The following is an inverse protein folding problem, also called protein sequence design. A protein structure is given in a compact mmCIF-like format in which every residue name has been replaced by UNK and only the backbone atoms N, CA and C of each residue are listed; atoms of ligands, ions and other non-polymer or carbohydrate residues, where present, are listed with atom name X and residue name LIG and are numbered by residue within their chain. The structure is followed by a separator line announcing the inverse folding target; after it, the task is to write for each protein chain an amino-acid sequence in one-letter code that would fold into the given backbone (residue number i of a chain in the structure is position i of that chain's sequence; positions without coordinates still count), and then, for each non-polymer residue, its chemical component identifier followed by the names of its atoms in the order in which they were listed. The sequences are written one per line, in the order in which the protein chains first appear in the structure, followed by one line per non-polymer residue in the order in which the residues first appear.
data_IF_657382763846
#
_entry.id   IF_657382763846
#
_cell.length_a   1.000
_cell.length_b   1.000
_cell.length_c   1.000
_cell.angle_alpha   90.00
_cell.angle_beta   90.00
_cell.angle_gamma   90.00
#
_symmetry.space_group_name_H-M   'P 1'
#
loop_
_entity.id
_entity.type
_entity.pdbx_description
1 polymer ?
#
# COMPACT_ATOMS: atom_id res chain seq x y z
N UNK A 1 -3.09 12.48 -11.76
CA UNK A 1 -3.38 11.56 -11.12
C UNK A 1 -3.01 11.88 -9.73
N UNK A 2 -1.79 11.23 -9.37
CA UNK A 2 -1.32 11.39 -7.61
C UNK A 2 -1.10 12.95 -7.11
N UNK A 3 -1.01 13.66 -7.91
CA UNK A 3 -0.72 15.34 -7.26
C UNK A 3 -1.75 15.77 -7.15
N UNK A 4 -2.82 14.98 -7.51
CA UNK A 4 -4.51 15.53 -6.99
C UNK A 4 -4.64 14.52 -6.04
N UNK A 5 -4.89 13.53 -5.71
CA UNK A 5 -4.51 12.69 -4.82
C UNK A 5 -4.16 12.67 -3.70
N UNK A 6 -2.80 13.55 -3.70
CA UNK A 6 -2.08 13.96 -2.62
C UNK A 6 -2.46 14.94 -1.84
N UNK A 7 -2.89 16.13 -2.99
CA UNK A 7 -3.46 17.65 -2.07
C UNK A 7 -5.11 17.15 -1.22
N UNK A 8 -5.69 15.74 -1.71
CA UNK A 8 -7.14 15.78 -1.19
C UNK A 8 -6.52 15.19 0.18
N UNK A 9 -5.66 14.19 -0.08
CA UNK A 9 -5.23 13.21 1.03
C UNK A 9 -5.02 14.37 2.17
N UNK A 10 -4.15 15.09 1.93
CA UNK A 10 -3.70 16.57 2.89
C UNK A 10 -4.72 17.06 3.10
N UNK A 11 -5.97 17.54 2.28
CA UNK A 11 -6.84 18.64 2.92
C UNK A 11 -7.83 17.35 3.97
N UNK A 12 -8.11 16.26 3.46
CA UNK A 12 -8.66 15.44 4.80
C UNK A 12 -7.61 14.98 5.95
N UNK A 13 -6.48 14.88 5.80
CA UNK A 13 -5.45 15.06 7.00
C UNK A 13 -5.63 16.17 7.82
N UNK A 14 -5.73 17.68 7.15
CA UNK A 14 -5.51 18.71 7.74
C UNK A 14 -7.28 18.64 8.37
N UNK A 15 -8.61 18.51 7.50
CA UNK A 15 -9.63 18.41 7.96
C UNK A 15 -9.82 17.77 9.49
N UNK A 16 -9.30 16.51 9.67
CA UNK A 16 -9.32 15.80 10.78
C UNK A 16 -8.78 16.44 11.91
N UNK A 17 -7.05 16.68 11.58
CA UNK A 17 -6.69 17.82 12.73
C UNK A 17 -7.29 18.28 13.55
N UNK A 18 -7.62 19.49 12.55
CA UNK A 18 -8.99 20.68 12.80
C UNK A 18 -10.09 19.86 14.31
N UNK A 19 -10.65 18.89 13.56
CA UNK A 19 -11.51 18.67 14.03
C UNK A 19 -11.06 17.78 15.41
N UNK A 20 -10.13 17.35 15.52
CA UNK A 20 -9.91 16.59 16.70
C UNK A 20 -9.22 17.37 17.30
N UNK A 21 -8.54 18.64 17.52
CA UNK A 21 -8.59 19.94 18.08
C UNK A 21 -9.64 20.44 18.74
N UNK A 22 -10.47 20.87 17.75
CA UNK A 22 -11.78 21.26 18.74
C UNK A 22 -12.62 20.46 19.54
N UNK A 23 -12.88 19.37 19.24
CA UNK A 23 -13.83 18.41 19.77
C UNK A 23 -13.13 17.12 20.91
N UNK A 24 -11.85 17.25 20.87
CA UNK A 24 -11.28 16.84 21.84
C UNK A 24 -11.58 15.56 22.02
N UNK A 25 -11.47 14.83 20.45
CA UNK A 25 -11.86 13.36 20.15
C UNK A 25 -10.59 12.77 20.28
N UNK A 26 -10.97 11.76 21.31
CA UNK A 26 -9.87 10.62 21.27
C UNK A 26 -9.73 9.67 19.99
N UNK A 27 -9.29 8.53 19.97
CA UNK A 27 -9.10 7.96 18.48
C UNK A 27 -10.47 7.56 18.02
N UNK A 28 -10.60 7.56 17.02
CA UNK A 28 -12.13 7.28 16.41
C UNK A 28 -12.20 6.41 14.98
N UNK A 29 -13.02 5.75 15.05
CA UNK A 29 -12.93 4.87 13.42
C UNK A 29 -12.92 5.98 12.21
N UNK A 30 -12.49 5.95 11.48
CA UNK A 30 -12.40 6.75 10.49
C UNK A 30 -13.33 7.14 9.74
N UNK A 31 -14.41 5.99 9.71
CA UNK A 31 -15.90 6.12 8.87
C UNK A 31 -16.33 6.99 9.77
N UNK A 32 -16.50 7.02 11.36
CA UNK A 32 -17.10 8.01 11.78
C UNK A 32 -16.81 9.60 11.70
N UNK A 33 -15.85 9.76 11.72
CA UNK A 33 -14.62 11.04 11.57
C UNK A 33 -15.44 11.68 10.24
N UNK A 34 -15.24 10.68 9.32
CA UNK A 34 -15.89 11.13 7.89
C UNK A 34 -16.85 11.75 7.89
N UNK A 35 -17.71 10.86 8.31
CA UNK A 35 -19.26 11.37 8.96
C UNK A 35 -19.33 12.60 9.51
N UNK A 36 -18.92 13.06 10.94
CA UNK A 36 -19.00 14.27 11.52
C UNK A 36 -18.26 15.02 10.73
N UNK A 37 -17.05 15.02 10.01
CA UNK A 37 -16.44 16.19 9.71
C UNK A 37 -17.31 16.93 8.57
N UNK A 38 -18.06 15.88 7.55
CA UNK A 38 -18.75 16.33 6.41
C UNK A 38 -20.21 16.40 6.76
N UNK A 39 -20.73 16.13 8.34
CA UNK A 39 -21.96 16.51 8.34
C UNK A 39 -21.97 18.23 8.82
N UNK A 40 -20.72 18.09 9.67
CA UNK A 40 -20.83 19.84 10.24
C UNK A 40 -20.41 20.59 9.02
N UNK A 41 -19.44 20.33 8.53
CA UNK A 41 -19.20 21.29 7.39
C UNK A 41 -20.09 21.51 5.97
N UNK A 42 -20.61 20.22 5.36
CA UNK A 42 -21.49 20.39 4.61
C UNK A 42 -22.93 20.17 4.89
N UNK A 43 -23.12 20.39 6.24
CA UNK A 43 -24.96 19.52 6.36
C UNK A 43 -25.41 18.53 6.13
N UNK A 44 -26.32 18.33 6.05
CA UNK A 44 -27.27 16.98 5.71
C UNK A 44 -27.23 16.77 4.48
N UNK A 45 -27.34 17.52 3.37
CA UNK A 45 -27.50 17.34 2.00
C UNK A 45 -26.13 16.62 1.47
N UNK A 46 -25.09 17.50 1.74
CA UNK A 46 -23.68 17.68 1.48
C UNK A 46 -22.83 16.36 2.05
N UNK A 47 -23.09 15.90 3.70
CA UNK A 47 -23.05 15.09 4.40
C UNK A 47 -23.55 13.78 3.50
N UNK A 48 -24.38 13.69 3.04
CA UNK A 48 -25.17 12.44 2.32
C UNK A 48 -24.46 12.19 1.11
N UNK A 49 -24.21 13.05 0.39
CA UNK A 49 -23.22 13.31 -0.76
C UNK A 49 -21.76 12.61 -0.70
N UNK A 50 -21.18 12.78 0.10
CA UNK A 50 -20.02 12.87 0.74
C UNK A 50 -19.49 11.18 0.97
N UNK A 51 -20.92 10.90 1.64
CA UNK A 51 -20.94 9.65 2.20
C UNK A 51 -20.82 8.51 1.00
N UNK A 52 -22.04 8.92 0.05
CA UNK A 52 -22.43 8.23 -1.18
C UNK A 52 -21.10 8.26 -2.01
N UNK A 53 -20.30 9.18 -2.35
CA UNK A 53 -18.93 9.32 -2.75
C UNK A 53 -18.18 8.39 -2.14
N UNK A 54 -17.63 8.09 -1.03
CA UNK A 54 -16.44 6.90 0.17
C UNK A 54 -17.35 5.85 0.01
N UNK A 55 -18.94 5.49 0.15
CA UNK A 55 -18.93 4.06 -0.68
C UNK A 55 -18.58 3.63 -2.39
N UNK A 56 -18.90 4.69 -3.10
CA UNK A 56 -18.84 4.48 -4.67
C UNK A 56 -17.60 3.80 -4.69
N UNK A 57 -16.70 4.65 -4.23
CA UNK A 57 -15.14 4.41 -4.76
C UNK A 57 -14.64 3.39 -4.41
N UNK A 58 -15.20 2.93 -3.06
CA UNK A 58 -14.41 1.26 -2.53
C UNK A 58 -15.07 0.02 -3.66
N UNK A 59 -16.17 0.48 -4.09
CA UNK A 59 -16.92 -0.71 -4.82
C UNK A 59 -16.68 -1.02 -6.17
N UNK A 60 -16.36 0.38 -6.96
CA UNK A 60 -15.46 0.49 -8.10
C UNK A 60 -14.03 -0.15 -8.14
N UNK A 61 -13.10 0.42 -7.28
CA UNK A 61 -11.92 -0.29 -6.85
C UNK A 61 -11.78 -1.56 -6.19
N UNK A 62 -12.69 -2.26 -5.66
CA UNK A 62 -13.21 -3.63 -4.74
C UNK A 62 -13.04 -4.67 -6.54
N UNK A 63 -14.01 -4.21 -7.52
CA UNK A 63 -14.08 -5.49 -8.39
C UNK A 63 -13.35 -5.12 -9.38
N UNK A 64 -12.17 -4.12 -9.10
CA UNK A 64 -10.44 -4.35 -9.83
C UNK A 64 -9.47 -4.91 -9.66
N UNK A 65 -10.15 -4.50 -7.76
CA UNK A 65 -8.42 -5.16 -7.37
C UNK A 65 -8.61 -6.60 -7.26
N UNK A 66 -10.60 -7.36 -7.32
CA UNK A 66 -10.61 -8.72 -6.91
C UNK A 66 -10.19 -9.34 -8.68
N UNK A 67 -10.54 -8.37 -10.11
CA UNK A 67 -10.50 -8.45 -10.91
C UNK A 67 -8.85 -8.98 -10.89
N UNK A 68 -7.67 -8.38 -10.82
CA UNK A 68 -6.56 -8.13 -10.50
C UNK A 68 -6.04 -9.30 -9.95
N UNK A 69 -6.43 -9.35 -8.83
CA UNK A 69 -5.70 -10.56 -8.35
C UNK A 69 -6.00 -11.98 -8.40
N UNK A 70 -7.05 -11.96 -8.95
CA UNK A 70 -7.65 -13.39 -9.94
C UNK A 70 -6.74 -13.44 -10.91
N UNK A 71 -6.19 -12.67 -11.65
CA UNK A 71 -5.75 -12.93 -12.84
C UNK A 71 -4.09 -13.36 -12.78
N UNK A 72 -3.52 -12.91 -11.40
CA UNK A 72 -2.51 -12.85 -10.67
C UNK A 72 -2.01 -14.44 -10.07
N UNK A 73 -2.92 -14.75 -9.32
CA UNK A 73 -3.71 -15.79 -9.12
C UNK A 73 -3.44 -17.26 -10.02
N UNK A 74 -4.08 -17.05 -10.89
CA UNK A 74 -4.63 -17.87 -12.17
C UNK A 74 -2.97 -17.68 -13.14
N UNK A 75 -2.24 -16.86 -13.50
CA UNK A 75 -0.95 -16.74 -13.97
C UNK A 75 -0.12 -17.36 -12.89
N UNK A 76 -0.12 -17.67 -11.49
CA UNK A 76 0.78 -18.10 -10.71
C UNK A 76 0.58 -19.56 -10.94
N UNK A 77 -0.92 -20.41 -11.20
CA UNK A 77 -1.17 -21.66 -10.85
C UNK A 77 -1.17 -21.93 -12.52
N UNK A 78 -1.28 -21.42 -13.44
CA UNK A 78 -1.03 -21.66 -14.70
C UNK A 78 -2.28 -21.78 -15.16
N UNK A 79 -3.52 -21.38 -14.63
CA UNK A 79 -4.94 -22.03 -15.23
C UNK A 79 -5.54 -20.68 -16.42
N UNK A 80 -5.70 -21.32 -17.28
CA UNK A 80 -6.54 -20.91 -18.06
C UNK A 80 -7.52 -20.22 -17.88
N UNK A 81 -8.18 -18.72 -17.75
CA UNK A 81 -9.37 -18.16 -16.96
C UNK A 81 -10.48 -18.00 -18.09
N UNK A 82 -10.44 -18.44 -19.09
CA UNK A 82 -11.25 -18.91 -20.50
C UNK A 82 -12.82 -19.41 -19.83
N UNK A 83 -12.79 -20.15 -19.34
CA UNK A 83 -14.08 -21.24 -18.37
C UNK A 83 -14.60 -20.40 -17.13
N UNK A 84 -15.91 -20.53 -16.94
CA UNK A 84 -16.50 -19.62 -16.17
C UNK A 84 -16.23 -20.58 -14.66
N UNK A 85 -15.63 -21.94 -14.70
CA UNK A 85 -15.71 -22.84 -14.08
C UNK A 85 -14.26 -22.08 -12.85
N UNK A 86 -13.60 -22.32 -13.97
CA UNK A 86 -11.92 -22.16 -13.89
C UNK A 86 -11.90 -20.76 -13.08
N UNK A 87 -12.75 -19.99 -13.41
CA UNK A 87 -12.82 -18.38 -12.30
C UNK A 87 -13.58 -18.49 -11.37
N UNK A 88 -14.55 -19.39 -11.24
CA UNK A 88 -15.06 -19.64 -9.72
C UNK A 88 -14.51 -20.12 -9.02
N UNK A 89 -13.47 -21.37 -9.27
CA UNK A 89 -12.44 -21.92 -7.95
C UNK A 89 -11.22 -20.64 -7.63
N UNK A 90 -11.15 -19.84 -8.11
CA UNK A 90 -10.29 -19.05 -7.89
C UNK A 90 -10.75 -17.78 -6.77
N UNK A 91 -11.87 -17.53 -7.86
CA UNK A 91 -12.74 -16.40 -6.71
C UNK A 91 -13.73 -16.48 -5.54
N UNK A 92 -14.04 -18.16 -5.23
CA UNK A 92 -14.82 -19.03 -4.17
C UNK A 92 -13.63 -18.79 -3.13
N UNK A 93 -12.67 -19.03 -2.68
CA UNK A 93 -11.65 -19.04 -2.18
C UNK A 93 -11.02 -17.48 -1.71
N UNK A 94 -11.04 -16.81 -2.53
CA UNK A 94 -10.44 -15.29 -2.21
C UNK A 94 -11.91 -14.47 -1.51
N UNK A 95 -13.13 -14.99 -2.42
CA UNK A 95 -13.79 -14.23 -1.61
C UNK A 95 -14.63 -14.50 0.34
N UNK A 96 -14.13 -15.94 0.44
CA UNK A 96 -14.60 -16.26 1.77
C UNK A 96 -12.95 -15.88 2.43
N UNK A 97 -12.12 -16.09 1.82
CA UNK A 97 -10.71 -14.72 2.57
C UNK A 97 -11.04 -13.42 3.45
N UNK A 98 -11.95 -13.22 1.91
CA UNK A 98 -11.93 -11.42 2.18
C UNK A 98 -13.30 -11.03 3.32
N UNK A 99 -14.49 -11.96 3.26
CA UNK A 99 -14.79 -12.28 4.07
C UNK A 99 -14.97 -12.42 5.21
N UNK A 100 -14.07 -13.66 5.39
CA UNK A 100 -13.23 -14.05 6.74
C UNK A 100 -12.94 -12.77 7.63
N UNK A 101 -11.82 -11.79 6.89
CA UNK A 101 -11.34 -10.95 7.11
C UNK A 101 -12.25 -9.58 7.35
N UNK A 102 -13.16 -9.33 6.72
CA UNK A 102 -14.20 -8.15 7.16
C UNK A 102 -15.06 -9.02 8.55
N UNK A 103 -15.28 -9.98 8.85
CA UNK A 103 -15.97 -10.35 10.13
C UNK A 103 -14.95 -10.35 11.22
N UNK A 104 -13.69 -10.94 10.56
CA UNK A 104 -12.46 -10.62 12.21
C UNK A 104 -12.63 -9.02 12.55
N UNK A 105 -12.66 -7.94 11.22
CA UNK A 105 -12.54 -6.50 11.76
C UNK A 105 -14.02 -5.84 12.58
N UNK A 106 -14.57 -6.26 11.72
CA UNK A 106 -16.49 -6.03 12.48
C UNK A 106 -16.19 -6.17 13.79
N UNK A 107 -15.82 -7.68 14.52
CA UNK A 107 -15.80 -8.43 15.70
C UNK A 107 -14.59 -7.89 16.88
N UNK A 108 -13.54 -7.17 16.21
CA UNK A 108 -13.02 -6.71 16.97
C UNK A 108 -12.66 -4.79 16.80
N UNK A 109 -12.26 -4.46 18.07
CA UNK A 109 -12.41 -2.49 17.91
C UNK A 109 -10.70 -2.29 17.44
N UNK A 110 -9.68 -3.31 17.35
CA UNK A 110 -8.62 -2.89 16.96
C UNK A 110 -8.50 -3.46 15.62
N UNK A 111 -9.26 -4.40 15.25
CA UNK A 111 -9.14 -5.49 14.10
C UNK A 111 -9.44 -4.51 12.85
N UNK A 112 -9.88 -3.70 12.64
CA UNK A 112 -10.16 -2.88 11.26
C UNK A 112 -8.60 -2.05 11.56
N UNK A 113 -8.23 -1.36 12.49
CA UNK A 113 -6.64 -0.41 12.55
C UNK A 113 -5.65 -1.53 12.26
N UNK A 114 -6.18 -2.51 12.66
CA UNK A 114 -4.81 -3.68 12.33
C UNK A 114 -4.79 -3.86 10.94
N UNK A 115 -5.64 -4.10 10.57
CA UNK A 115 -5.87 -4.96 8.38
C UNK A 115 -5.39 -3.62 8.34
N UNK A 116 -5.88 -2.16 8.18
CA UNK A 116 -5.28 -0.99 7.89
C UNK A 116 -3.99 -0.81 7.90
N UNK A 117 -3.19 -1.12 9.08
CA UNK A 117 -1.35 -0.86 8.95
C UNK A 117 -1.17 -1.73 8.00
N UNK A 118 -1.68 -3.16 7.88
CA UNK A 118 -1.03 -4.22 7.46
C UNK A 118 -1.30 -3.68 5.72
N UNK A 119 -2.38 -3.35 5.29
CA UNK A 119 -2.62 -2.94 4.37
C UNK A 119 -1.39 -1.98 3.58
N UNK A 120 -1.56 -0.64 4.30
CA UNK A 120 -0.74 0.25 4.37
C UNK A 120 0.98 -0.14 4.20
N UNK A 121 1.25 -1.28 4.92
CA UNK A 121 2.37 -1.56 4.86
C UNK A 121 2.82 -2.87 3.73
N UNK A 122 1.48 -2.97 2.95
CA UNK A 122 1.74 -4.08 1.82
C UNK A 122 2.14 -3.27 0.83
N UNK A 123 0.97 -2.16 0.74
CA UNK A 123 0.87 -0.79 -0.81
C UNK A 123 2.72 -0.61 -0.70
N UNK A 124 3.21 -0.32 0.64
CA UNK A 124 4.61 0.19 0.97
C UNK A 124 5.49 -0.34 0.22
N UNK A 125 5.31 -2.03 0.67
CA UNK A 125 6.60 -2.61 0.04
C UNK A 125 6.31 -3.01 -1.73
N UNK A 126 5.14 -3.05 -1.91
CA UNK A 126 4.30 -3.71 -3.56
C UNK A 126 5.05 -2.05 -4.60
N UNK A 127 5.35 -1.10 -3.43
CA UNK A 127 5.82 -0.10 -4.16
C UNK A 127 7.80 -0.11 -4.07
N UNK A 128 8.23 -0.90 -2.87
CA UNK A 128 9.49 -0.91 -3.08
C UNK A 128 9.70 -1.70 -4.39
N UNK A 129 9.15 -3.05 -4.72
CA UNK A 129 9.04 -3.87 -5.47
C UNK A 129 9.53 -2.94 -6.95
N UNK A 130 8.38 -2.49 -7.16
CA UNK A 130 8.29 -1.20 -8.59
C UNK A 130 9.04 -0.92 -8.97
N UNK A 131 9.34 0.17 -8.13
CA UNK A 131 10.53 1.32 -7.90
C UNK A 131 12.09 0.16 -8.54
N UNK A 132 12.47 -0.39 -7.44
CA UNK A 132 13.51 -1.51 -7.88
C UNK A 132 13.11 -1.87 -9.65
N UNK A 133 12.23 -2.71 -10.11
CA UNK A 133 12.28 -3.07 -11.36
C UNK A 133 12.29 -2.19 -11.95
N UNK A 134 11.46 -0.46 -11.99
CA UNK A 134 11.66 0.21 -12.81
C UNK A 134 13.11 0.52 -12.90
N UNK A 135 13.65 1.13 -11.92
CA UNK A 135 15.45 1.00 -11.91
C UNK A 135 16.19 0.13 -12.90
N UNK A 136 15.69 -0.97 -12.36
CA UNK A 136 16.22 -2.31 -13.00
C UNK A 136 16.45 -1.77 -14.89
N UNK A 137 15.17 -2.26 -14.94
CA UNK A 137 14.68 -1.90 -16.63
C UNK A 137 15.18 -0.58 -17.31
N UNK A 138 15.79 0.36 -16.21
CA UNK A 138 16.38 2.12 -17.08
C UNK A 138 17.46 1.90 -16.55
N UNK A 139 18.36 1.06 -16.05
CA UNK A 139 19.82 0.55 -16.02
C UNK A 139 20.06 0.31 -17.21
N UNK A 140 19.21 -1.22 -17.79
CA UNK A 140 19.32 -2.32 -18.64
C UNK A 140 18.95 -1.28 -19.96
N UNK A 141 18.39 -0.47 -20.02
CA UNK A 141 17.52 0.13 -20.99
C UNK A 141 18.77 1.56 -21.74
N UNK A 142 19.97 1.19 -21.05
CA UNK A 142 21.16 2.78 -20.69
C UNK A 142 20.05 4.30 -20.63
N UNK A 143 19.07 4.22 -19.60
CA UNK A 143 18.42 5.56 -19.23
C UNK A 143 18.97 5.49 -17.90
N UNK A 144 18.26 7.39 -17.61
CA UNK A 144 18.92 7.85 -15.95
C UNK A 144 17.92 6.92 -14.72
N UNK A 145 18.53 6.16 -14.47
CA UNK A 145 17.77 5.05 -13.60
C UNK A 145 17.93 5.88 -11.81
N UNK A 146 18.63 7.07 -12.01
CA UNK A 146 18.95 8.00 -10.66
C UNK A 146 17.66 7.95 -9.70
N UNK A 147 16.60 8.58 -11.13
CA UNK A 147 15.48 9.32 -10.54
C UNK A 147 14.24 8.05 -9.93
N UNK A 148 14.50 6.73 -10.06
CA UNK A 148 13.98 5.46 -9.44
C UNK A 148 14.72 5.35 -8.07
N UNK A 149 15.89 5.40 -8.38
CA UNK A 149 17.18 4.26 -7.47
C UNK A 149 16.94 4.91 -6.01
N UNK A 150 16.77 6.52 -5.96
CA UNK A 150 16.46 7.20 -4.73
C UNK A 150 15.64 6.83 -4.03
N UNK A 151 14.23 7.14 -4.67
CA UNK A 151 12.53 6.68 -3.95
C UNK A 151 12.84 5.51 -3.35
N UNK A 152 13.57 4.30 -4.60
CA UNK A 152 13.59 3.11 -4.52
C UNK A 152 14.31 2.84 -3.22
N UNK A 153 15.37 3.45 -3.01
CA UNK A 153 16.24 3.03 -1.50
C UNK A 153 15.57 3.77 -0.27
N UNK A 154 14.68 4.81 -0.35
CA UNK A 154 14.30 5.36 0.84
C UNK A 154 13.04 4.65 0.82
N UNK A 155 12.04 4.04 0.27
CA UNK A 155 11.54 2.83 0.79
C UNK A 155 11.85 2.07 0.68
N UNK A 156 12.86 1.53 0.49
CA UNK A 156 13.43 0.43 1.65
C UNK A 156 13.89 0.35 2.65
N UNK A 157 13.93 1.48 3.05
CA UNK A 157 14.56 2.20 4.11
C UNK A 157 13.45 2.12 5.02
N UNK A 158 12.25 2.48 4.84
CA UNK A 158 10.88 2.86 5.45
C UNK A 158 10.33 1.85 5.43
N UNK A 159 10.17 0.30 4.76
CA UNK A 159 9.66 -0.64 4.73
C UNK A 159 10.08 -1.19 5.83
N UNK A 160 11.53 -1.01 5.64
CA UNK A 160 12.39 -2.51 6.39
C UNK A 160 12.37 -1.74 7.76
N UNK A 161 12.98 -0.50 8.27
CA UNK A 161 12.50 -0.14 9.95
C UNK A 161 11.28 -0.20 9.94
N UNK A 162 9.95 0.48 9.55
CA UNK A 162 8.31 -0.22 9.93
C UNK A 162 8.28 -1.07 10.15
N UNK A 163 8.43 -2.48 9.83
CA UNK A 163 7.47 -3.95 9.68
C UNK A 163 9.00 -4.42 11.22
N UNK A 164 9.91 -3.75 11.64
CA UNK A 164 10.96 -3.52 12.67
C UNK A 164 10.13 -3.04 13.85
N UNK A 165 9.75 -2.14 13.73
CA UNK A 165 9.41 -1.26 14.73
C UNK A 165 7.85 -1.69 15.02
N UNK A 166 7.35 -2.00 14.10
CA UNK A 166 5.32 -2.32 14.09
C UNK A 166 5.20 -3.25 15.08
N UNK A 167 4.19 -2.87 16.01
CA UNK A 167 3.46 -3.96 16.84
C UNK A 167 3.12 -5.35 16.57
N UNK A 168 2.46 -5.13 15.13
CA UNK A 168 2.40 -6.62 14.16
C UNK A 168 3.08 -6.87 13.65
N UNK A 169 4.11 -5.96 13.70
CA UNK A 169 5.72 -6.83 13.27
C UNK A 169 6.43 -7.76 14.06
N UNK A 170 7.70 -6.98 14.18
CA UNK A 170 9.03 -7.16 14.81
C UNK A 170 8.75 -7.16 16.62
N UNK A 171 8.49 -5.92 16.31
CA UNK A 171 7.79 -5.09 17.43
C UNK A 171 9.97 -4.63 18.65
N UNK A 172 10.17 -4.41 17.86
CA UNK A 172 11.63 -4.04 17.86
C UNK A 172 11.96 -2.53 18.50
N UNK A 173 13.16 -2.50 19.28
CA UNK A 173 13.43 -1.36 19.85
C UNK A 173 13.65 -0.21 18.43
N UNK A 174 13.27 1.31 18.65
CA UNK A 174 13.33 2.07 17.31
C UNK A 174 14.90 2.02 17.07
N UNK A 175 15.77 2.07 17.90
CA UNK A 175 17.63 2.49 17.52
C UNK A 175 17.96 1.09 17.02
N UNK A 176 17.61 -0.21 17.07
CA UNK A 176 17.74 -1.51 16.09
C UNK A 176 17.09 -1.79 15.22
N UNK A 177 15.69 -1.26 15.31
CA UNK A 177 14.81 -0.99 13.89
C UNK A 177 15.54 0.03 12.70
N UNK A 178 16.17 1.38 13.02
CA UNK A 178 16.61 2.30 12.29
C UNK A 178 17.89 1.37 11.69
N UNK A 179 18.78 0.78 12.69
CA UNK A 179 20.20 0.09 12.54
C UNK A 179 19.77 -0.88 11.17
N UNK A 180 18.75 -1.76 11.19
CA UNK A 180 18.43 -2.51 10.42
C UNK A 180 17.89 -2.00 9.11
N UNK A 181 17.09 -0.85 9.44
CA UNK A 181 16.78 -0.11 7.87
C UNK A 181 17.91 0.53 7.04
N UNK A 182 18.57 0.71 7.92
CA UNK A 182 20.06 1.54 7.20
C UNK A 182 20.83 0.42 6.76
N UNK A 183 21.08 -1.00 7.17
CA UNK A 183 21.93 -1.91 6.79
C UNK A 183 20.99 -2.62 5.22
N UNK A 184 19.27 -2.46 5.83
CA UNK A 184 19.01 -2.36 4.17
C UNK A 184 19.17 -2.27 3.19
N UNK A 185 18.82 -1.33 3.05
CA UNK A 185 19.73 0.03 2.35
C UNK A 185 20.83 -0.21 1.63
N UNK A 186 22.08 -0.39 2.71
CA UNK A 186 23.46 -0.25 1.84
C UNK A 186 23.18 -1.50 1.38
N UNK A 187 23.14 -2.44 1.79
CA UNK A 187 23.18 -4.32 0.94
C UNK A 187 22.21 -4.08 -0.37
N UNK A 188 21.26 -3.27 -0.25
CA UNK A 188 20.14 -3.14 -2.01
C UNK A 188 21.04 -2.34 -2.50
N UNK A 189 21.96 -1.14 -2.08
CA UNK A 189 22.84 -0.52 -3.06
C UNK A 189 23.86 -0.94 -3.52
N UNK A 190 24.53 -1.79 -2.61
CA UNK A 190 25.75 -2.53 -2.84
C UNK A 190 25.22 -3.52 -4.20
N UNK A 191 24.49 -4.24 -3.76
CA UNK A 191 24.05 -5.19 -4.54
C UNK A 191 23.62 -4.77 -5.76
N UNK A 192 23.26 -3.34 -5.85
CA UNK A 192 22.58 -2.67 -7.44
C UNK A 192 23.61 -1.94 -7.91
N UNK A 193 24.74 -1.59 -7.20
CA UNK A 193 26.12 -1.65 -7.90
C UNK A 193 26.85 -2.16 -8.26
N UNK A 194 27.14 -3.55 -7.63
CA UNK A 194 27.91 -4.60 -8.21
C UNK A 194 27.13 -5.33 -9.30
N UNK A 195 25.82 -5.01 -9.28
CA UNK A 195 25.08 -6.13 -10.70
C UNK A 195 25.48 -5.18 -11.54
N UNK A 196 24.93 -3.53 -11.68
CA UNK A 196 25.15 -3.00 -12.75
C UNK A 196 26.59 -3.05 -13.55
N UNK A 197 27.86 -2.86 -12.59
CA UNK A 197 29.24 -3.02 -13.28
C UNK A 197 29.06 -4.52 -13.91
N UNK A 198 29.13 -5.68 -13.00
CA UNK A 198 28.70 -6.55 -13.75
C UNK A 198 27.85 -6.35 -15.49
N UNK A 199 27.28 -6.10 -15.23
CA UNK A 199 26.60 -5.67 -16.32
C UNK A 199 27.18 -4.92 -17.82
N UNK A 200 27.69 -3.90 -17.34
CA UNK A 200 28.42 -3.10 -18.26
C UNK A 200 29.51 -3.91 -18.38
N UNK A 201 31.03 -5.04 -17.44
CA UNK A 201 31.26 -5.70 -17.94
C UNK A 201 31.07 -6.92 -18.98
N UNK A 202 30.10 -7.26 -18.73
CA UNK A 202 29.51 -8.55 -19.81
C UNK A 202 29.37 -8.05 -20.93
N UNK A 203 29.13 -6.94 -21.73
CA UNK A 203 28.64 -5.98 -22.86
C UNK A 203 30.10 -5.72 -23.38
N UNK A 204 31.38 -5.58 -22.73
CA UNK A 204 32.56 -5.56 -23.24
C UNK A 204 33.39 -6.38 -23.77
N UNK A 205 32.91 -7.48 -23.34
CA UNK A 205 33.41 -9.00 -23.40
C UNK A 205 32.62 -9.31 -25.16
N UNK A 206 31.45 -8.79 -25.22
CA UNK A 206 30.78 -9.22 -26.48
C UNK A 206 30.81 -8.27 -27.67
#
# INVERSE_FOLDING_TARGET
AMITEGIVALIWAAAATYFFHENGMEESNASVIVDSITKEWLGAVGGVLAILGVIAAPITSGDTAFRSARLIVADFLGMEQKSMRRRLYICIPMFVLAIGLLLYSLRDANGFNMIWRYFAWANQTLAVFTLWAITVFLAVSKKTYIITLIPALFMTCVCSTYICIAPEGLGLSHAVSYGIGIVCVVVAAVWFYIWINKQKTRKLSE
#
